data_IF_505490877379
#
_entry.id   IF_505490877379
#
_cell.length_a   1.000
_cell.length_b   1.000
_cell.length_c   1.000
_cell.angle_alpha   90.00
_cell.angle_beta   90.00
_cell.angle_gamma   90.00
#
_symmetry.space_group_name_H-M   'P 1'
#
loop_
_entity.id
_entity.type
_entity.pdbx_description
1 polymer ?
#
# COMPACT_ATOMS: atom_id res chain seq x y z
N UNK A 1 -26.60 14.51 -51.02
CA UNK A 1 -28.06 14.66 -50.39
C UNK A 1 -27.36 14.25 -49.32
N UNK A 2 -27.08 15.71 -48.64
CA UNK A 2 -26.54 16.27 -46.92
C UNK A 2 -27.15 15.69 -46.00
N UNK A 3 -28.49 15.55 -45.91
CA UNK A 3 -29.16 14.58 -45.00
C UNK A 3 -28.46 13.04 -44.71
N UNK A 4 -28.19 12.33 -45.94
CA UNK A 4 -27.84 10.97 -45.94
C UNK A 4 -25.97 10.82 -45.61
N UNK A 5 -25.53 11.99 -45.71
CA UNK A 5 -23.85 11.71 -45.80
C UNK A 5 -23.61 12.29 -43.94
N UNK A 6 -24.68 13.02 -43.22
CA UNK A 6 -24.90 13.29 -41.86
C UNK A 6 -25.09 12.63 -40.88
N UNK A 7 -26.31 11.05 -41.34
CA UNK A 7 -27.00 10.38 -41.25
C UNK A 7 -25.55 8.93 -40.66
N UNK A 8 -24.77 8.88 -42.16
CA UNK A 8 -23.52 7.46 -42.21
C UNK A 8 -22.48 8.49 -41.10
N UNK A 9 -22.02 9.69 -41.04
CA UNK A 9 -21.14 10.13 -40.11
C UNK A 9 -21.85 10.18 -38.62
N UNK A 10 -22.63 9.98 -37.90
CA UNK A 10 -23.32 10.18 -37.27
C UNK A 10 -23.18 8.55 -36.68
N UNK A 11 -23.82 7.66 -37.93
CA UNK A 11 -23.30 6.34 -37.44
C UNK A 11 -22.11 5.44 -37.66
N UNK A 12 -21.00 6.11 -38.10
CA UNK A 12 -19.81 5.37 -37.83
C UNK A 12 -19.13 6.32 -36.63
N UNK A 13 -19.34 7.64 -36.05
CA UNK A 13 -19.20 8.26 -34.51
C UNK A 13 -19.65 7.08 -33.99
N UNK A 14 -20.88 6.57 -34.00
CA UNK A 14 -21.34 5.92 -32.42
C UNK A 14 -20.83 4.48 -32.42
N UNK A 15 -20.32 3.88 -34.10
CA UNK A 15 -19.46 2.59 -34.03
C UNK A 15 -18.46 3.24 -33.12
N UNK A 16 -17.36 3.92 -33.82
CA UNK A 16 -16.22 4.42 -33.05
C UNK A 16 -16.35 4.85 -31.47
N UNK A 17 -17.11 5.08 -30.97
CA UNK A 17 -17.36 5.37 -29.91
C UNK A 17 -17.75 4.02 -28.88
N UNK A 18 -18.37 2.97 -29.58
CA UNK A 18 -18.72 1.78 -28.60
C UNK A 18 -17.51 1.04 -28.88
N UNK A 19 -16.71 1.05 -29.93
CA UNK A 19 -15.35 0.66 -30.09
C UNK A 19 -14.00 1.38 -29.20
N UNK A 20 -14.49 2.54 -28.43
CA UNK A 20 -13.78 3.16 -27.44
C UNK A 20 -12.17 4.19 -28.54
N UNK A 21 -12.50 3.99 -29.48
CA UNK A 21 -11.77 4.24 -30.47
C UNK A 21 -11.01 5.85 -30.07
N UNK A 22 -12.30 6.89 -29.81
CA UNK A 22 -11.74 7.99 -29.80
C UNK A 22 -11.29 8.46 -28.13
N UNK A 23 -11.48 7.21 -27.69
CA UNK A 23 -10.66 7.46 -26.51
C UNK A 23 -9.37 6.76 -26.24
N UNK A 24 -9.03 5.74 -27.36
CA UNK A 24 -7.71 5.39 -27.02
C UNK A 24 -6.79 6.19 -28.40
N UNK A 25 -7.43 6.81 -29.10
CA UNK A 25 -6.27 7.79 -30.07
C UNK A 25 -6.65 8.96 -29.38
N UNK A 26 -5.67 9.26 -28.88
CA UNK A 26 -5.25 11.05 -27.60
C UNK A 26 -5.43 11.78 -28.75
N UNK A 27 -6.52 12.71 -29.29
CA UNK A 27 -6.36 13.95 -29.65
C UNK A 27 -5.06 14.63 -30.09
N UNK A 28 -4.00 14.88 -30.68
CA UNK A 28 -2.89 15.28 -30.95
C UNK A 28 -3.43 16.76 -30.69
N UNK A 29 -3.22 17.71 -29.95
CA UNK A 29 -3.13 19.06 -29.84
C UNK A 29 -2.36 19.34 -29.76
N UNK A 30 -1.60 20.25 -30.39
CA UNK A 30 -0.10 20.80 -29.84
C UNK A 30 0.11 21.64 -28.41
N UNK A 31 -0.88 21.52 -27.63
CA UNK A 31 -0.63 22.00 -26.37
C UNK A 31 -2.04 21.75 -25.01
N UNK A 32 -1.85 20.48 -24.68
CA UNK A 32 -2.16 20.34 -23.51
C UNK A 32 -1.09 20.52 -22.31
N UNK A 33 -2.08 20.99 -21.52
CA UNK A 33 -1.29 21.24 -20.36
C UNK A 33 -1.23 19.92 -19.19
N UNK A 34 -0.55 19.91 -18.15
CA UNK A 34 -0.13 19.04 -17.45
C UNK A 34 -1.46 18.49 -16.70
N UNK A 35 -2.10 19.20 -16.02
CA UNK A 35 -3.05 18.84 -15.22
C UNK A 35 -4.39 18.24 -16.21
N UNK A 36 -4.16 18.77 -17.58
CA UNK A 36 -5.70 18.21 -18.67
C UNK A 36 -5.01 16.96 -19.17
N UNK A 37 -4.20 16.48 -19.32
CA UNK A 37 -3.49 15.28 -19.54
C UNK A 37 -3.99 14.26 -18.13
N UNK A 38 -3.45 14.98 -16.87
CA UNK A 38 -3.95 13.94 -15.82
C UNK A 38 -5.19 13.93 -15.73
N UNK A 39 -5.93 14.75 -16.15
CA UNK A 39 -7.75 14.64 -15.97
C UNK A 39 -7.99 13.48 -17.15
N UNK A 40 -7.86 13.84 -18.62
CA UNK A 40 -8.11 13.27 -19.45
C UNK A 40 -7.90 11.31 -19.49
N UNK A 41 -6.72 11.37 -19.06
CA UNK A 41 -6.14 10.02 -18.43
C UNK A 41 -7.08 9.28 -17.40
N UNK A 42 -7.04 9.82 -16.45
CA UNK A 42 -8.50 9.63 -15.35
C UNK A 42 -9.70 9.21 -16.14
N UNK A 43 -10.31 10.10 -16.99
CA UNK A 43 -11.58 10.16 -17.22
C UNK A 43 -11.71 8.41 -18.06
N UNK A 44 -10.67 8.51 -19.09
CA UNK A 44 -10.13 7.49 -19.94
C UNK A 44 -10.32 5.76 -19.44
N UNK A 45 -10.01 6.32 -18.42
CA UNK A 45 -9.26 4.81 -17.28
C UNK A 45 -10.91 4.49 -16.40
N UNK A 46 -11.63 5.43 -15.84
CA UNK A 46 -12.46 5.45 -15.58
C UNK A 46 -13.61 4.67 -16.54
N UNK A 47 -13.51 4.87 -18.11
CA UNK A 47 -14.31 4.59 -18.87
C UNK A 47 -14.04 3.14 -19.38
N UNK A 48 -12.81 2.46 -19.05
CA UNK A 48 -12.50 1.47 -19.38
C UNK A 48 -12.21 0.50 -18.18
N UNK A 49 -12.35 0.97 -17.16
CA UNK A 49 -12.48 0.02 -15.93
C UNK A 49 -13.20 -1.09 -15.54
N UNK A 50 -14.39 -0.29 -16.32
CA UNK A 50 -15.62 -1.79 -15.88
C UNK A 50 -15.22 -3.12 -17.09
N UNK A 51 -14.87 -2.75 -18.03
CA UNK A 51 -13.88 -3.34 -19.32
C UNK A 51 -13.02 -4.39 -18.67
N UNK A 52 -11.92 -3.76 -18.37
CA UNK A 52 -10.76 -4.39 -17.73
C UNK A 52 -11.10 -5.39 -16.47
N UNK A 53 -12.48 -5.13 -15.64
CA UNK A 53 -12.44 -5.41 -14.37
C UNK A 53 -13.04 -7.05 -15.14
N UNK A 54 -13.91 -6.82 -16.07
CA UNK A 54 -14.90 -7.72 -16.78
C UNK A 54 -13.75 -8.80 -17.57
N UNK A 55 -12.74 -8.60 -18.15
CA UNK A 55 -11.64 -8.83 -18.38
C UNK A 55 -10.83 -10.00 -17.92
N UNK A 56 -10.37 -8.79 -16.55
CA UNK A 56 -9.95 -10.20 -15.52
C UNK A 56 -10.48 -10.80 -14.52
N UNK A 57 -11.80 -10.96 -14.29
CA UNK A 57 -12.57 -11.72 -13.41
C UNK A 57 -12.94 -12.86 -14.56
N UNK A 58 -13.12 -12.69 -15.90
CA UNK A 58 -14.26 -13.33 -17.08
C UNK A 58 -12.92 -14.31 -17.92
N UNK A 59 -11.69 -13.80 -17.88
CA UNK A 59 -10.74 -14.31 -18.88
C UNK A 59 -9.58 -14.80 -18.46
N UNK A 60 -8.98 -13.16 -17.67
CA UNK A 60 -7.30 -13.74 -17.55
C UNK A 60 -7.26 -14.09 -15.73
N UNK A 61 -8.04 -14.09 -14.88
CA UNK A 61 -8.25 -14.83 -14.20
C UNK A 61 -8.12 -16.65 -13.91
N UNK A 62 -9.37 -16.75 -14.76
CA UNK A 62 -9.59 -18.51 -14.83
C UNK A 62 -8.59 -19.03 -15.80
N UNK A 63 -7.96 -17.79 -16.92
CA UNK A 63 -6.65 -18.26 -17.72
C UNK A 63 -5.24 -18.70 -16.96
N UNK A 64 -4.96 -17.95 -16.30
CA UNK A 64 -4.01 -17.80 -15.44
C UNK A 64 -3.73 -19.12 -14.52
N UNK A 65 -5.12 -18.81 -13.57
CA UNK A 65 -5.30 -20.09 -12.55
C UNK A 65 -5.06 -21.25 -13.38
N UNK A 66 -6.08 -21.73 -14.47
CA UNK A 66 -5.24 -23.18 -15.42
C UNK A 66 -4.54 -23.63 -15.76
N UNK A 67 -3.42 -22.44 -16.60
CA UNK A 67 -1.86 -22.80 -16.77
C UNK A 67 -1.15 -23.01 -15.75
N UNK A 68 -1.31 -22.07 -14.46
CA UNK A 68 -0.67 -22.04 -13.30
C UNK A 68 -0.80 -23.65 -12.68
N UNK A 69 -2.57 -24.42 -12.52
CA UNK A 69 -2.23 -25.84 -12.36
C UNK A 69 -2.07 -26.75 -13.31
N UNK A 70 -1.93 -26.41 -14.34
CA UNK A 70 -0.99 -27.15 -15.20
C UNK A 70 0.44 -27.23 -15.04
N UNK A 71 0.76 -26.67 -14.87
CA UNK A 71 2.64 -26.15 -15.30
C UNK A 71 2.62 -26.93 -13.29
N UNK A 72 2.06 -26.98 -12.45
CA UNK A 72 2.20 -27.45 -10.85
C UNK A 72 2.03 -28.91 -11.10
N UNK A 73 1.22 -29.70 -11.98
CA UNK A 73 1.10 -31.31 -11.79
C UNK A 73 2.39 -31.75 -13.07
N UNK A 74 2.90 -30.81 -13.59
CA UNK A 74 4.50 -30.89 -14.62
C UNK A 74 5.51 -30.72 -13.68
N UNK A 75 5.27 -30.72 -12.63
CA UNK A 75 6.29 -30.57 -12.01
C UNK A 75 7.54 -29.31 -12.46
N UNK A 76 6.79 -27.86 -13.17
CA UNK A 76 7.54 -27.54 -13.45
C UNK A 76 8.00 -25.52 -12.35
N UNK A 77 7.34 -26.44 -11.06
CA UNK A 77 7.96 -25.18 -10.09
C UNK A 77 8.69 -26.03 -9.57
N UNK A 78 10.02 -25.52 -8.58
CA UNK A 78 10.43 -25.80 -7.28
C UNK A 78 9.62 -26.02 -6.40
N UNK A 79 10.02 -27.21 -5.37
CA UNK A 79 9.10 -27.82 -4.47
C UNK A 79 9.02 -26.66 -3.32
N UNK A 80 7.29 -26.72 -3.43
CA UNK A 80 6.67 -25.38 -2.40
C UNK A 80 7.49 -25.17 -1.18
N UNK A 81 7.72 -24.17 -0.35
CA UNK A 81 7.75 -23.86 0.75
C UNK A 81 6.20 -24.79 1.64
N UNK A 82 6.78 -24.77 2.73
CA UNK A 82 5.94 -25.94 3.57
C UNK A 82 4.63 -24.93 4.13
N UNK A 83 5.04 -23.43 3.99
CA UNK A 83 3.65 -22.87 4.53
C UNK A 83 3.17 -22.40 3.52
N UNK A 84 2.70 -22.83 2.01
CA UNK A 84 2.32 -22.46 1.06
C UNK A 84 1.42 -24.10 0.47
N UNK A 85 1.80 -24.98 1.38
CA UNK A 85 1.22 -26.03 0.93
C UNK A 85 -0.69 -26.35 0.82
N UNK A 86 -0.95 -25.41 1.93
CA UNK A 86 -2.54 -24.84 1.98
C UNK A 86 -2.82 -23.81 1.71
N UNK A 87 -2.06 -23.35 1.03
CA UNK A 87 -2.55 -21.39 0.61
C UNK A 87 -3.27 -21.26 -1.01
N UNK A 88 -4.35 -20.94 -0.58
CA UNK A 88 -4.71 -20.41 -2.36
C UNK A 88 -3.45 -19.43 -2.80
N UNK A 89 -3.51 -19.23 -4.33
CA UNK A 89 -2.94 -18.16 -4.96
C UNK A 89 -4.06 -17.14 -5.23
N UNK A 90 -3.61 -16.02 -4.62
CA UNK A 90 -4.14 -14.99 -4.85
C UNK A 90 -3.60 -13.96 -5.99
N UNK A 91 -4.03 -13.68 -7.58
CA UNK A 91 -3.50 -13.41 -8.87
C UNK A 91 -4.08 -11.48 -8.40
N UNK A 92 -2.68 -10.78 -8.12
CA UNK A 92 -3.31 -9.41 -8.10
C UNK A 92 -2.64 -9.02 -9.69
N UNK A 93 -3.71 -7.67 -10.21
CA UNK A 93 -3.51 -6.85 -11.18
C UNK A 93 -2.86 -5.60 -10.92
N UNK A 94 -1.70 -5.75 -11.06
CA UNK A 94 -0.91 -3.96 -11.30
C UNK A 94 -1.09 -3.82 -12.36
N UNK A 95 -1.95 -2.51 -12.81
CA UNK A 95 -1.88 -1.39 -13.75
C UNK A 95 -1.58 -0.15 -13.45
N UNK A 96 -0.94 0.44 -14.50
CA UNK A 96 -0.11 1.90 -14.27
C UNK A 96 -1.49 2.85 -13.41
N UNK A 97 -2.83 2.81 -14.00
CA UNK A 97 -3.49 3.36 -13.41
C UNK A 97 -3.75 2.64 -11.58
N UNK A 98 -3.77 1.76 -11.77
CA UNK A 98 -4.29 1.23 -10.57
C UNK A 98 -3.42 1.65 -9.19
N UNK A 99 -1.66 1.70 -10.20
CA UNK A 99 -0.25 2.40 -9.59
C UNK A 99 -1.08 4.00 -9.06
N UNK A 100 -1.63 4.70 -10.14
CA UNK A 100 -1.79 5.94 -9.57
C UNK A 100 -2.83 6.12 -8.81
N UNK A 101 -4.03 5.31 -9.14
CA UNK A 101 -5.10 5.87 -7.95
C UNK A 101 -4.53 5.48 -6.52
N UNK A 102 -3.29 4.10 -6.29
CA UNK A 102 -2.74 3.85 -5.06
C UNK A 102 -2.06 4.84 -4.69
N UNK A 103 -1.64 6.14 -5.47
CA UNK A 103 -0.75 7.19 -4.89
C UNK A 103 -1.79 8.29 -4.32
N UNK A 104 -3.08 8.91 -4.92
CA UNK A 104 -3.75 9.22 -4.01
C UNK A 104 -4.28 8.66 -2.43
N UNK A 105 -4.16 7.26 -2.67
CA UNK A 105 -4.37 6.54 -1.31
C UNK A 105 -3.36 6.76 -0.62
N UNK A 106 -2.15 6.94 -0.95
CA UNK A 106 -0.59 6.98 0.34
C UNK A 106 -0.89 8.77 0.36
N UNK A 107 -1.02 9.61 -0.05
CA UNK A 107 -1.49 10.58 0.01
C UNK A 107 -2.37 10.99 1.44
N UNK A 108 -3.19 10.49 1.05
CA UNK A 108 -4.64 10.22 2.04
C UNK A 108 -3.79 10.21 3.45
N UNK A 109 -3.40 8.69 3.24
CA UNK A 109 -2.50 8.19 4.51
C UNK A 109 -1.33 8.69 5.02
N UNK A 110 -0.50 9.38 4.05
CA UNK A 110 0.25 10.63 5.00
C UNK A 110 -0.28 11.72 5.35
N UNK A 111 -0.93 12.48 4.78
CA UNK A 111 -1.96 13.77 5.36
C UNK A 111 -2.72 13.14 6.87
N UNK A 112 -3.09 12.26 6.95
CA UNK A 112 -3.90 11.81 8.07
C UNK A 112 -2.62 11.95 9.25
N UNK A 113 -1.33 11.00 9.20
CA UNK A 113 -0.46 11.04 10.31
C UNK A 113 0.24 12.51 10.14
N UNK A 114 0.20 13.27 9.53
CA UNK A 114 0.46 14.84 9.31
C UNK A 114 -1.13 15.57 10.55
N UNK A 115 -1.92 15.10 10.27
CA UNK A 115 -2.93 15.91 11.20
C UNK A 115 -3.04 15.57 12.40
N UNK A 116 -2.41 14.01 12.59
CA UNK A 116 -2.95 13.47 14.15
C UNK A 116 -1.67 14.39 14.57
N UNK A 117 -0.53 14.54 14.05
CA UNK A 117 0.76 14.83 15.07
C UNK A 117 0.70 16.02 16.10
N UNK A 118 -0.32 17.21 16.02
CA UNK A 118 -0.67 18.10 16.35
C UNK A 118 -1.55 17.71 17.67
N UNK A 119 -2.18 16.67 17.42
CA UNK A 119 -3.80 16.43 17.84
C UNK A 119 -2.81 15.25 19.07
N UNK A 120 -1.73 14.51 18.92
CA UNK A 120 -1.40 13.88 19.92
C UNK A 120 -0.35 14.61 21.03
N UNK A 121 -0.07 16.10 20.43
CA UNK A 121 0.49 17.33 21.58
C UNK A 121 -0.37 17.34 22.56
N UNK A 122 -1.79 17.41 21.74
CA UNK A 122 -2.61 18.28 22.98
C UNK A 122 -3.40 17.11 24.12
N UNK A 123 -3.50 15.65 23.33
CA UNK A 123 -4.07 14.48 23.91
C UNK A 123 -3.54 13.28 23.55
N UNK A 124 -2.73 12.57 24.00
CA UNK A 124 -1.63 11.67 23.23
C UNK A 124 -3.30 10.55 23.63
N UNK A 125 -4.04 10.03 24.06
CA UNK A 125 -4.78 9.71 23.46
C UNK A 125 -5.83 9.18 21.86
N UNK A 126 -5.43 10.87 21.11
CA UNK A 126 -5.61 10.69 20.10
C UNK A 126 -5.31 9.65 18.70
N UNK A 127 -4.10 9.21 19.35
CA UNK A 127 -3.10 7.38 18.48
C UNK A 127 -3.57 6.68 18.96
N UNK A 128 -4.33 6.44 19.85
CA UNK A 128 -5.40 5.03 20.48
C UNK A 128 -5.93 4.98 18.76
N UNK A 129 -6.18 5.52 18.20
CA UNK A 129 -7.29 5.52 16.99
C UNK A 129 -6.33 4.91 15.82
N UNK A 130 -5.23 4.46 16.02
CA UNK A 130 -3.94 4.29 14.99
C UNK A 130 -3.09 3.40 15.27
N UNK A 131 -3.62 2.08 14.40
CA UNK A 131 -2.89 1.05 14.17
C UNK A 131 -2.18 1.05 13.56
N UNK A 132 -0.57 1.16 13.82
CA UNK A 132 0.51 1.38 12.88
C UNK A 132 1.28 0.50 12.53
N UNK A 133 0.55 -0.71 12.90
CA UNK A 133 0.98 -1.83 12.26
C UNK A 133 -0.01 -2.51 11.04
N UNK A 134 -1.28 -2.26 11.26
CA UNK A 134 -1.96 -2.36 9.96
C UNK A 134 -1.76 -0.93 9.16
N UNK A 135 -1.36 -0.18 9.13
CA UNK A 135 -1.30 1.21 8.73
C UNK A 135 0.34 0.69 7.88
N UNK A 136 0.81 0.20 8.69
CA UNK A 136 2.82 0.06 8.13
C UNK A 136 2.67 -1.02 7.00
N UNK A 137 1.20 -2.03 7.32
CA UNK A 137 1.04 -3.40 6.23
C UNK A 137 0.25 -2.81 4.96
N UNK A 138 -0.55 -1.63 5.63
CA UNK A 138 -1.32 -1.49 4.23
C UNK A 138 -0.24 -0.08 3.23
N UNK A 139 0.49 0.60 3.50
CA UNK A 139 1.55 1.22 3.02
C UNK A 139 2.23 0.25 2.25
N UNK A 140 2.85 -0.93 2.64
CA UNK A 140 3.84 -1.59 2.10
C UNK A 140 2.81 -2.42 0.62
N UNK A 141 1.96 -3.00 1.32
CA UNK A 141 0.87 -3.60 0.12
C UNK A 141 0.93 -2.10 -1.40
N UNK A 142 0.44 -1.06 -0.71
CA UNK A 142 -0.09 -0.48 -1.70
C UNK A 142 1.07 0.66 -2.30
N UNK A 143 2.08 0.22 -2.11
CA UNK A 143 3.37 0.81 -2.86
C UNK A 143 4.13 -0.32 -3.45
N UNK A 144 3.42 -1.25 -3.22
CA UNK A 144 3.80 -2.71 -4.39
C UNK A 144 5.27 -2.45 -4.17
N UNK A 145 5.59 -3.05 -2.73
CA UNK A 145 6.95 -3.13 -2.35
C UNK A 145 7.37 -4.26 -2.54
N UNK A 146 8.40 -4.72 -2.68
CA UNK A 146 9.26 -6.29 -3.57
C UNK A 146 8.82 -6.71 -1.73
N UNK A 147 8.50 -8.30 -1.64
CA UNK A 147 8.72 -9.04 -0.59
C UNK A 147 9.80 -8.93 0.14
N UNK A 148 11.13 -9.32 -0.79
CA UNK A 148 12.83 -9.32 -0.60
C UNK A 148 13.12 -8.32 0.29
N UNK A 149 12.44 -6.96 0.22
CA UNK A 149 13.03 -5.93 0.95
C UNK A 149 11.75 -5.77 2.47
N UNK A 150 10.82 -6.55 2.69
CA UNK A 150 10.33 -6.72 4.03
C UNK A 150 10.95 -7.24 4.80
N UNK A 151 10.80 -7.07 5.80
CA UNK A 151 11.31 -8.23 7.44
C UNK A 151 10.09 -8.79 7.35
N UNK A 152 9.72 -9.78 7.64
CA UNK A 152 8.79 -11.11 8.56
C UNK A 152 8.21 -10.32 9.91
N UNK A 153 7.04 -11.02 9.82
CA UNK A 153 6.03 -10.68 11.24
C UNK A 153 7.36 -11.41 12.39
N UNK A 154 7.84 -12.47 12.35
CA UNK A 154 8.50 -12.71 13.39
C UNK A 154 9.58 -12.66 12.76
N UNK A 155 10.63 -12.18 12.86
CA UNK A 155 11.60 -11.09 12.66
C UNK A 155 11.46 -9.66 13.38
N UNK A 156 10.07 -9.03 13.43
CA UNK A 156 9.59 -7.89 13.84
C UNK A 156 9.28 -8.23 14.88
N UNK A 157 8.86 -9.39 15.29
CA UNK A 157 8.35 -9.52 16.93
C UNK A 157 9.69 -9.84 17.72
N UNK A 158 10.67 -10.45 17.08
CA UNK A 158 11.83 -10.90 17.54
C UNK A 158 12.47 -9.20 18.10
N UNK A 159 12.63 -8.30 16.88
CA UNK A 159 13.23 -6.92 17.21
C UNK A 159 12.31 -6.42 18.08
N UNK A 160 11.24 -6.58 18.33
CA UNK A 160 10.72 -5.63 19.20
C UNK A 160 10.72 -6.35 20.83
N UNK A 161 10.79 -7.58 20.81
CA UNK A 161 10.92 -8.36 22.15
C UNK A 161 12.35 -8.04 22.74
N UNK A 162 13.28 -7.80 21.62
CA UNK A 162 14.65 -7.39 22.34
C UNK A 162 14.85 -5.49 22.95
N UNK A 163 13.81 -5.28 21.87
CA UNK A 163 13.78 -3.48 22.53
C UNK A 163 13.29 -3.60 23.88
N UNK A 164 11.91 -4.32 24.10
CA UNK A 164 11.54 -3.92 25.14
C UNK A 164 12.45 -4.60 26.39
N UNK A 165 13.06 -5.75 26.13
CA UNK A 165 13.95 -6.31 27.20
C UNK A 165 15.41 -5.37 27.31
N UNK A 166 15.79 -4.66 25.95
CA UNK A 166 16.72 -3.65 26.55
C UNK A 166 15.92 -2.64 27.17
N UNK A 167 15.13 -2.06 27.10
CA UNK A 167 14.43 -0.84 27.93
C UNK A 167 14.22 -0.72 29.01
N UNK A 168 13.80 -2.55 29.54
CA UNK A 168 13.02 -2.60 30.78
C UNK A 168 14.90 -2.91 31.48
N UNK A 169 15.82 -3.17 31.01
CA UNK A 169 17.53 -3.77 31.64
C UNK A 169 17.60 -1.57 31.75
N UNK A 170 17.76 -0.92 30.72
CA UNK A 170 17.77 0.54 31.03
C UNK A 170 17.20 1.04 31.95
N UNK A 171 15.48 0.67 32.06
CA UNK A 171 15.06 1.28 33.11
C UNK A 171 15.30 1.10 34.82
N UNK A 172 15.85 -0.26 34.88
CA UNK A 172 16.50 -0.79 35.97
C UNK A 172 17.90 -0.48 35.88
N UNK A 173 18.69 -0.20 35.32
CA UNK A 173 20.10 0.37 35.58
C UNK A 173 19.99 1.90 35.88
N UNK A 174 19.12 2.52 35.51
CA UNK A 174 18.63 4.09 35.80
C UNK A 174 17.97 4.18 37.37
N UNK A 175 17.55 3.31 37.64
CA UNK A 175 17.18 3.04 39.01
C UNK A 175 17.79 2.47 39.88
N UNK A 176 18.57 1.42 39.90
CA UNK A 176 20.12 1.46 40.49
C UNK A 176 20.87 2.19 40.85
N UNK A 177 20.99 2.94 39.82
CA UNK A 177 21.87 4.26 39.90
C UNK A 177 21.11 5.24 40.44
N UNK A 178 19.57 5.88 40.30
CA UNK A 178 19.73 7.10 41.27
C UNK A 178 19.59 6.49 42.58
N UNK A 179 18.87 5.11 42.82
CA UNK A 179 19.15 5.00 44.25
C UNK A 179 20.32 4.70 44.90
N UNK A 180 21.89 4.24 44.30
CA UNK A 180 22.67 4.46 44.80
C UNK A 180 23.15 5.64 45.38
N UNK A 181 22.72 6.49 44.03
CA UNK A 181 23.16 8.40 44.14
C UNK A 181 22.41 8.99 45.36
N UNK A 182 21.15 8.60 45.70
CA UNK A 182 20.37 8.89 46.80
C UNK A 182 20.79 8.48 47.96
N UNK A 183 21.40 6.92 48.14
CA UNK A 183 22.20 6.82 49.33
C UNK A 183 23.58 7.17 49.44
N UNK A 184 24.60 7.58 48.96
CA UNK A 184 25.60 8.03 48.35
C UNK A 184 25.50 9.73 48.97
N UNK A 185 24.17 10.35 48.72
CA UNK A 185 24.82 11.39 49.11
C UNK A 185 24.01 11.82 50.65
N UNK A 186 23.31 10.52 51.21
CA UNK A 186 22.82 10.61 52.75
C UNK A 186 23.98 10.19 53.66
N UNK A 187 24.75 9.30 52.87
CA UNK A 187 26.06 8.90 53.91
C UNK A 187 26.90 9.67 54.56
N UNK A 188 27.22 11.54 53.45
CA UNK A 188 28.07 12.05 54.83
C UNK A 188 26.78 12.82 55.67
N UNK A 189 25.95 13.02 55.69
CA UNK A 189 24.82 13.60 56.54
C UNK A 189 25.25 12.35 57.76
N UNK A 190 25.25 11.20 57.86
CA UNK A 190 24.82 10.57 58.74
C UNK A 190 26.12 10.09 59.41
N UNK A 191 27.62 10.70 59.14
CA UNK A 191 28.57 10.57 59.28
C UNK A 191 29.34 11.90 60.14
N UNK A 192 28.31 13.16 59.72
CA UNK A 192 28.16 14.24 60.36
C UNK A 192 27.71 14.61 61.62
N UNK A 193 26.49 13.78 61.94
CA UNK A 193 25.70 13.80 63.24
C UNK A 193 26.45 13.25 64.05
N UNK A 194 27.02 12.02 64.24
CA UNK A 194 27.82 11.12 64.90
C UNK A 194 28.81 10.94 65.61
#
# INVERSE_FOLDING_TARGET
NPLGLNMEEQRRQAIQAAFYVDQLILSQGPQMTATEVVQRTEEKMRLLGPVLGRLQAELLQPLIGRVYNLMVRQKQFAAAPDFMRDSDIEIEYVSPLAKAQRQGDIQSALRMLELFGPLAQLDQSALDYIDVDGMSKYLLKTLSVPATTIRGQSEVDEIRQKRQVEQEQITEQQQAQALARAAGDAAPFIKAAG
#
